data_IF_561154541638
#
_entry.id   IF_561154541638
#
_cell.length_a   1.000
_cell.length_b   1.000
_cell.length_c   1.000
_cell.angle_alpha   90.00
_cell.angle_beta   90.00
_cell.angle_gamma   90.00
#
_symmetry.space_group_name_H-M   'P 1'
#
loop_
_entity.id
_entity.type
_entity.pdbx_description
1 polymer ?
#
# COMPACT_ATOMS: atom_id res chain seq x y z
N UNK A 1 -6.04 -17.99 22.70
CA UNK A 1 -6.10 -16.64 21.91
C UNK A 1 -7.39 -16.11 22.27
N UNK A 2 -6.93 -14.69 22.60
CA UNK A 2 -8.42 -14.05 23.38
C UNK A 2 -8.92 -13.08 22.20
N UNK A 3 -10.37 -13.37 22.03
CA UNK A 3 -10.79 -12.67 20.68
C UNK A 3 -10.99 -11.27 20.66
N UNK A 4 -11.00 -10.67 19.83
CA UNK A 4 -10.95 -9.05 20.18
C UNK A 4 -12.34 -8.85 19.56
N UNK A 5 -12.87 -8.01 20.03
CA UNK A 5 -14.08 -7.46 19.76
C UNK A 5 -14.39 -7.08 18.58
N UNK A 6 -15.53 -7.26 18.14
CA UNK A 6 -15.58 -6.70 16.34
C UNK A 6 -16.11 -5.37 16.30
N UNK A 7 -16.46 -4.43 17.30
CA UNK A 7 -16.91 -3.38 17.85
C UNK A 7 -16.46 -2.73 18.94
N UNK A 8 -16.21 -1.80 18.92
CA UNK A 8 -16.16 -1.16 20.06
C UNK A 8 -16.75 0.79 20.31
N UNK A 9 -17.29 0.91 21.09
CA UNK A 9 -18.02 1.96 21.20
C UNK A 9 -19.25 2.01 19.87
N UNK A 10 -19.21 0.99 19.92
CA UNK A 10 -20.61 1.40 18.63
C UNK A 10 -19.51 1.88 17.14
N UNK A 11 -18.45 1.33 16.59
CA UNK A 11 -17.69 1.48 16.02
C UNK A 11 -16.62 0.43 15.27
N UNK A 12 -16.45 0.18 14.55
CA UNK A 12 -15.37 -1.41 13.96
C UNK A 12 -14.34 -1.05 15.09
N UNK A 13 -13.46 -2.29 15.44
CA UNK A 13 -12.65 -2.43 15.93
C UNK A 13 -11.07 -1.99 15.22
N UNK A 14 -11.09 -0.99 14.30
CA UNK A 14 -10.02 -0.55 13.42
C UNK A 14 -10.03 1.00 14.00
N UNK A 15 -11.07 1.43 14.32
CA UNK A 15 -11.92 2.53 15.13
C UNK A 15 -11.16 3.07 16.24
N UNK A 16 -10.83 4.70 16.25
CA UNK A 16 -11.46 4.98 17.88
C UNK A 16 -10.00 4.62 18.63
N UNK A 17 -8.36 4.40 17.65
CA UNK A 17 -7.37 4.46 18.62
C UNK A 17 -6.33 5.70 18.49
N UNK A 18 -6.98 6.49 18.20
CA UNK A 18 -6.67 7.97 18.21
C UNK A 18 -5.75 7.94 19.22
N UNK A 19 -5.92 8.31 21.11
CA UNK A 19 -5.50 8.48 22.11
C UNK A 19 -3.91 7.59 22.06
N UNK A 20 -4.39 6.20 21.92
CA UNK A 20 -2.87 4.96 21.75
C UNK A 20 -2.23 5.44 20.27
N UNK A 21 -2.75 6.42 19.04
CA UNK A 21 -1.71 6.23 18.68
C UNK A 21 -1.00 7.57 18.67
N UNK A 22 -1.75 8.18 19.57
CA UNK A 22 -0.49 9.62 19.46
C UNK A 22 0.19 9.54 20.91
N UNK A 23 -0.05 8.88 22.05
CA UNK A 23 0.87 8.55 22.98
C UNK A 23 2.16 7.38 22.44
N UNK A 24 1.73 6.97 21.28
CA UNK A 24 2.64 6.05 20.70
C UNK A 24 3.54 6.92 20.16
N UNK A 25 3.03 7.94 19.08
CA UNK A 25 4.18 8.92 18.39
C UNK A 25 5.08 9.76 19.08
N UNK A 26 4.22 10.14 20.26
CA UNK A 26 4.60 11.10 21.33
C UNK A 26 6.26 10.33 21.98
N UNK A 27 6.07 9.03 22.51
CA UNK A 27 7.07 8.36 22.57
C UNK A 27 8.49 8.03 22.14
N UNK A 28 7.89 7.66 20.78
CA UNK A 28 8.70 6.91 19.40
C UNK A 28 9.50 8.77 18.90
N UNK A 29 9.02 9.57 19.40
CA UNK A 29 9.54 10.91 18.89
C UNK A 29 10.94 11.24 18.28
N UNK A 30 11.77 11.02 19.78
CA UNK A 30 13.42 11.30 19.33
C UNK A 30 14.05 9.40 19.19
N UNK A 31 12.92 8.59 18.86
CA UNK A 31 13.79 7.09 18.26
C UNK A 31 13.58 6.90 16.70
N UNK A 32 14.50 7.19 16.30
CA UNK A 32 15.11 7.38 14.69
C UNK A 32 14.92 5.38 14.42
N UNK A 33 13.75 5.10 13.55
CA UNK A 33 13.70 4.03 13.15
C UNK A 33 14.59 3.27 12.30
N UNK A 34 14.78 4.20 10.66
CA UNK A 34 15.61 3.46 9.57
C UNK A 34 16.30 4.43 9.51
N UNK A 35 17.24 5.26 10.58
CA UNK A 35 18.16 6.00 10.55
C UNK A 35 19.64 5.28 10.36
N UNK A 36 19.97 4.55 11.60
CA UNK A 36 20.87 3.48 11.81
C UNK A 36 21.38 2.37 10.45
N UNK A 37 20.04 2.63 9.88
CA UNK A 37 19.98 1.26 8.42
C UNK A 37 20.41 2.17 7.10
N UNK A 38 20.06 3.64 7.26
CA UNK A 38 20.52 4.63 6.18
C UNK A 38 21.79 4.68 5.76
N UNK A 39 22.43 4.35 4.74
CA UNK A 39 23.42 4.52 3.86
C UNK A 39 24.03 5.87 3.52
N UNK A 40 22.87 7.15 3.49
CA UNK A 40 22.77 8.37 3.24
C UNK A 40 23.62 9.25 4.77
N UNK A 41 24.80 10.01 4.37
CA UNK A 41 24.93 10.73 5.40
C UNK A 41 23.96 11.92 5.17
N UNK A 42 23.03 12.41 5.86
CA UNK A 42 22.32 13.30 5.49
C UNK A 42 23.28 14.72 6.54
N UNK A 43 24.19 15.04 7.36
CA UNK A 43 25.24 15.81 7.70
C UNK A 43 25.93 16.31 6.57
N UNK A 44 25.97 16.22 5.41
CA UNK A 44 27.03 15.77 4.19
C UNK A 44 25.81 16.68 2.54
N UNK A 45 24.85 16.40 2.66
CA UNK A 45 23.91 16.84 1.63
C UNK A 45 23.75 18.23 1.33
N UNK A 46 23.77 19.01 0.16
CA UNK A 46 23.19 20.01 0.13
C UNK A 46 21.67 20.16 -0.36
N UNK A 47 21.24 19.29 -1.13
CA UNK A 47 19.67 18.76 -1.17
C UNK A 47 19.45 17.35 -1.30
N UNK A 48 18.56 17.05 -1.45
CA UNK A 48 17.52 15.59 -0.77
C UNK A 48 16.25 15.73 -1.74
N UNK A 49 15.90 14.83 -2.47
CA UNK A 49 14.76 14.18 -2.84
C UNK A 49 14.22 12.97 -3.10
N UNK A 50 12.86 12.95 -2.57
CA UNK A 50 12.43 11.55 -1.77
C UNK A 50 11.21 11.11 -2.95
N UNK A 51 10.84 9.97 -2.88
CA UNK A 51 10.21 9.54 -4.47
C UNK A 51 9.54 8.67 -3.62
N UNK A 52 7.76 8.72 -3.43
CA UNK A 52 7.37 7.37 -2.82
C UNK A 52 5.95 6.67 -3.74
N UNK A 53 6.30 5.93 -4.84
CA UNK A 53 5.51 5.47 -5.16
C UNK A 53 4.32 4.49 -4.48
N UNK A 54 2.70 5.08 -4.80
CA UNK A 54 2.11 4.16 -4.18
C UNK A 54 1.40 3.10 -5.61
N UNK A 55 1.46 1.87 -5.33
CA UNK A 55 0.64 0.76 -6.43
C UNK A 55 -0.51 1.27 -5.58
N UNK A 56 -1.70 1.40 -5.96
CA UNK A 56 -3.34 0.44 -5.74
C UNK A 56 -3.38 -0.36 -6.94
N UNK A 57 -3.77 -2.07 -6.44
CA UNK A 57 -3.72 -2.88 -7.41
C UNK A 57 -5.25 -3.31 -6.74
N UNK A 58 -6.49 -2.81 -7.57
CA UNK A 58 -7.86 -3.25 -7.26
C UNK A 58 -7.54 -4.61 -8.06
N UNK A 59 -8.77 -5.51 -7.22
CA UNK A 59 -9.15 -6.73 -7.88
C UNK A 59 -10.63 -6.71 -8.72
N UNK A 60 -10.88 -7.49 -9.95
CA UNK A 60 -11.36 -7.12 -11.49
C UNK A 60 -12.05 -8.17 -11.38
N UNK A 61 -13.23 -8.68 -11.84
CA UNK A 61 -13.68 -9.85 -12.52
C UNK A 61 -13.44 -9.76 -14.13
N UNK A 62 -12.19 -10.13 -14.13
CA UNK A 62 -11.87 -10.28 -15.53
C UNK A 62 -10.93 -10.87 -15.88
N UNK A 63 -10.74 -11.93 -14.89
CA UNK A 63 -10.00 -13.28 -15.30
C UNK A 63 -10.87 -14.37 -16.37
N UNK A 64 -11.50 -13.70 -17.44
CA UNK A 64 -12.27 -14.46 -18.40
C UNK A 64 -12.94 -13.72 -19.45
N UNK A 65 -14.09 -14.20 -20.52
CA UNK A 65 -14.36 -13.42 -21.66
C UNK A 65 -15.88 -12.78 -20.49
N UNK A 66 -16.55 -13.90 -19.95
CA UNK A 66 -18.05 -14.20 -19.56
C UNK A 66 -17.63 -13.43 -17.66
N UNK A 67 -18.79 -11.86 -17.89
CA UNK A 67 -18.71 -11.30 -16.84
C UNK A 67 -19.39 -11.98 -15.66
N UNK A 68 -20.33 -13.13 -15.69
CA UNK A 68 -20.49 -13.97 -14.80
C UNK A 68 -19.95 -14.70 -14.21
N UNK A 69 -18.95 -15.64 -14.89
CA UNK A 69 -18.14 -16.39 -14.39
C UNK A 69 -16.78 -15.98 -14.37
N UNK A 70 -16.18 -14.81 -14.69
CA UNK A 70 -14.67 -14.59 -14.92
C UNK A 70 -13.94 -14.79 -13.57
N UNK A 71 -12.97 -14.95 -13.31
CA UNK A 71 -11.99 -15.27 -11.77
C UNK A 71 -12.01 -13.53 -11.99
N UNK A 72 -11.37 -13.37 -10.15
CA UNK A 72 -11.33 -11.51 -9.74
C UNK A 72 -10.02 -12.37 -9.81
N UNK A 73 -9.42 -11.12 -10.66
CA UNK A 73 -7.81 -10.74 -10.94
C UNK A 73 -7.59 -9.67 -10.85
N UNK A 74 -6.12 -9.27 -10.12
CA UNK A 74 -5.62 -7.79 -10.26
C UNK A 74 -5.94 -7.15 -11.57
N UNK A 75 -5.87 -5.96 -11.52
CA UNK A 75 -5.85 -4.86 -13.06
C UNK A 75 -4.60 -4.99 -13.67
N UNK A 76 -3.61 -5.11 -12.66
CA UNK A 76 -1.68 -5.34 -13.83
C UNK A 76 -2.19 -6.62 -14.11
N UNK A 77 -3.05 -7.76 -14.07
CA UNK A 77 -2.68 -8.90 -14.87
C UNK A 77 -3.57 -8.89 -15.80
N UNK A 78 -4.97 -8.17 -15.76
CA UNK A 78 -5.87 -7.75 -16.68
C UNK A 78 -4.88 -6.80 -18.26
N UNK A 79 -4.50 -5.83 -17.44
CA UNK A 79 -3.49 -5.57 -18.66
C UNK A 79 -2.06 -5.85 -18.96
N UNK A 80 -1.55 -6.93 -18.54
CA UNK A 80 -0.95 -7.66 -18.95
C UNK A 80 -1.32 -9.11 -19.98
N UNK A 81 -2.86 -9.43 -20.09
CA UNK A 81 -2.82 -10.25 -20.38
C UNK A 81 -3.63 -9.18 -22.22
N UNK A 82 -3.88 -8.33 -22.14
CA UNK A 82 -4.18 -7.40 -23.15
C UNK A 82 -3.58 -6.00 -23.43
N UNK A 83 -2.30 -6.30 -23.46
CA UNK A 83 -1.47 -5.28 -23.83
C UNK A 83 -1.75 -3.88 -25.68
N UNK A 84 -2.82 -4.77 -25.92
CA UNK A 84 -3.13 -4.10 -27.33
C UNK A 84 -4.08 -2.70 -27.15
N UNK A 85 -4.51 -2.67 -25.67
CA UNK A 85 -5.51 -2.17 -25.54
C UNK A 85 -5.15 -0.98 -24.88
N UNK A 86 -5.74 0.28 -25.09
CA UNK A 86 -4.87 1.17 -24.66
C UNK A 86 -3.89 1.58 -23.94
N UNK A 87 -3.36 1.77 -22.62
CA UNK A 87 -2.49 2.12 -22.25
C UNK A 87 -2.07 1.01 -21.42
N UNK A 88 -2.40 -0.76 -21.52
CA UNK A 88 -1.98 -1.68 -21.38
C UNK A 88 -0.75 -1.97 -21.67
N UNK A 89 -0.26 -1.60 -22.79
CA UNK A 89 1.44 -1.64 -22.67
C UNK A 89 2.49 -1.52 -21.54
N UNK A 90 2.29 -0.39 -20.76
CA UNK A 90 2.65 0.11 -19.83
C UNK A 90 2.65 -1.31 -18.61
N UNK A 91 1.87 -2.25 -18.68
CA UNK A 91 1.85 -3.51 -17.21
C UNK A 91 3.26 -3.66 -16.92
N UNK A 92 4.18 -3.74 -18.14
CA UNK A 92 5.51 -4.44 -17.96
C UNK A 92 6.11 -3.53 -16.35
N UNK A 93 6.23 -2.16 -17.13
CA UNK A 93 6.63 -1.00 -16.21
C UNK A 93 6.35 -1.05 -14.91
N UNK A 94 4.83 -1.20 -14.75
CA UNK A 94 3.74 -1.20 -13.43
C UNK A 94 4.36 -2.35 -12.65
N UNK A 95 4.65 -3.60 -12.92
CA UNK A 95 5.36 -4.60 -12.84
C UNK A 95 6.13 -4.43 -11.22
N UNK A 96 6.88 -4.04 -11.96
CA UNK A 96 8.25 -3.51 -11.02
C UNK A 96 8.38 -2.49 -10.02
N UNK A 97 7.28 -1.53 -10.11
CA UNK A 97 7.10 -0.88 -8.68
C UNK A 97 6.06 -0.99 -7.64
#
# INVERSE_FOLDING_TARGET
MSQLPEYVDGLPNICGSEPLIEQTLRASANRPVFLPESRVDFGHIRAASAIALHMHQPLIPAGGHDLQTAGMISNLKYMMDNQGIGDNYNAPVFHWC
#
